data_IF_088403206061
#
_entry.id   IF_088403206061
#
_cell.length_a   1.000
_cell.length_b   1.000
_cell.length_c   1.000
_cell.angle_alpha   90.00
_cell.angle_beta   90.00
_cell.angle_gamma   90.00
#
_symmetry.space_group_name_H-M   'P 1'
#
loop_
_entity.id
_entity.type
_entity.pdbx_description
1 polymer ?
#
# COMPACT_ATOMS: atom_id res chain seq x y z
N UNK A 1 -3.73 -7.39 1.44
CA UNK A 1 -2.87 -6.49 2.26
C UNK A 1 -1.61 -6.66 2.17
N UNK A 2 -1.16 -5.70 1.31
CA UNK A 2 0.56 -6.09 1.42
C UNK A 2 1.13 -5.74 2.48
N UNK A 3 2.73 -6.67 2.90
CA UNK A 3 3.00 -6.03 4.08
C UNK A 3 3.77 -4.52 3.74
N UNK A 4 3.99 -3.74 4.21
CA UNK A 4 4.21 -2.42 4.54
C UNK A 4 4.97 -1.99 5.59
N UNK A 5 6.16 -1.74 5.10
CA UNK A 5 7.20 -1.75 6.26
C UNK A 5 7.69 -0.20 6.66
N UNK A 6 7.58 -0.08 8.04
CA UNK A 6 8.23 1.68 8.54
C UNK A 6 9.58 1.84 8.06
N UNK A 7 9.44 3.17 7.56
CA UNK A 7 11.24 3.30 6.65
C UNK A 7 12.36 2.78 7.61
N UNK A 8 12.60 3.01 8.94
CA UNK A 8 13.53 2.14 9.72
C UNK A 8 13.60 0.68 9.72
N UNK A 9 12.76 0.11 8.78
CA UNK A 9 12.97 -1.35 8.98
C UNK A 9 13.06 -1.78 7.44
N UNK A 10 13.18 -1.00 6.70
CA UNK A 10 13.90 -0.79 5.22
C UNK A 10 15.24 -1.83 4.79
N UNK A 11 16.52 -1.25 5.36
CA UNK A 11 17.61 -1.92 5.70
C UNK A 11 17.45 -3.28 6.42
N UNK A 12 16.92 -3.86 7.17
CA UNK A 12 16.80 -4.35 7.78
C UNK A 12 15.94 -6.27 6.73
N UNK A 13 15.08 -5.16 6.29
CA UNK A 13 14.36 -6.13 5.07
C UNK A 13 14.77 -6.85 3.78
N UNK A 14 15.84 -5.94 3.54
CA UNK A 14 16.94 -6.07 2.40
C UNK A 14 18.37 -7.03 2.19
N UNK A 15 18.64 -6.57 3.61
CA UNK A 15 20.09 -7.39 3.92
C UNK A 15 19.44 -9.24 4.38
N UNK A 16 20.10 -9.82 3.77
CA UNK A 16 20.88 -11.08 3.57
C UNK A 16 20.97 -11.52 4.73
N UNK A 17 20.56 -12.87 5.57
CA UNK A 17 20.65 -12.85 7.15
C UNK A 17 20.38 -12.29 8.07
N UNK A 18 19.42 -11.23 8.16
CA UNK A 18 18.91 -10.36 9.09
C UNK A 18 18.15 -11.85 9.76
N UNK A 19 18.41 -11.85 11.27
CA UNK A 19 17.65 -12.91 12.15
C UNK A 19 16.39 -11.99 12.14
N UNK A 20 15.30 -12.91 12.22
CA UNK A 20 14.08 -12.07 12.82
C UNK A 20 13.03 -11.27 11.55
N UNK A 21 13.75 -11.63 10.08
CA UNK A 21 12.43 -10.93 9.23
C UNK A 21 11.11 -11.23 8.79
N UNK A 22 10.30 -12.54 9.72
CA UNK A 22 9.29 -12.73 9.98
C UNK A 22 8.36 -11.51 11.11
N UNK A 23 9.01 -11.27 11.88
CA UNK A 23 8.67 -10.30 13.13
C UNK A 23 8.36 -9.00 12.22
N UNK A 24 8.68 -8.73 10.95
CA UNK A 24 8.52 -7.15 10.22
C UNK A 24 7.01 -7.41 9.51
N UNK A 25 6.94 -8.96 9.68
CA UNK A 25 5.37 -9.22 8.63
C UNK A 25 4.22 -8.92 9.35
N UNK A 26 3.52 -7.57 9.79
CA UNK A 26 2.42 -7.65 10.72
C UNK A 26 1.93 -6.81 10.02
N UNK A 27 0.11 -6.71 10.24
CA UNK A 27 -0.04 -5.51 9.84
C UNK A 27 0.49 -4.01 10.48
N UNK A 28 -0.19 -3.37 9.04
CA UNK A 28 0.07 -1.91 9.21
C UNK A 28 -0.75 -1.70 11.00
N UNK A 29 -0.22 -0.33 11.51
CA UNK A 29 -1.22 0.25 12.47
C UNK A 29 -2.18 0.87 12.23
N UNK A 30 -3.03 0.96 13.18
CA UNK A 30 -4.28 1.49 12.96
C UNK A 30 -3.86 2.79 12.67
N UNK A 31 -5.02 3.25 11.70
CA UNK A 31 -4.87 5.01 10.84
C UNK A 31 -3.87 5.27 10.12
N UNK A 32 -2.89 4.26 10.06
CA UNK A 32 -1.88 4.77 9.06
C UNK A 32 -2.06 4.32 7.56
N UNK A 33 -3.20 3.91 7.60
CA UNK A 33 -3.86 4.20 6.07
C UNK A 33 -5.23 5.06 5.87
N UNK A 34 -5.14 5.27 4.74
CA UNK A 34 -5.83 5.99 3.80
C UNK A 34 -6.86 5.26 3.07
N UNK A 35 -8.19 4.87 2.98
CA UNK A 35 -8.45 4.27 1.94
C UNK A 35 -9.65 4.91 1.27
N UNK A 36 -10.01 5.02 -0.24
CA UNK A 36 -11.28 5.46 -0.84
C UNK A 36 -11.73 5.14 -2.23
N UNK A 37 -12.50 5.50 -2.49
CA UNK A 37 -13.24 5.09 -3.82
C UNK A 37 -12.43 5.71 -4.63
N UNK A 38 -12.21 4.80 -5.89
CA UNK A 38 -11.62 5.83 -7.05
C UNK A 38 -12.60 4.99 -8.57
N UNK A 39 -11.90 6.07 -9.54
CA UNK A 39 -12.66 5.30 -10.87
C UNK A 39 -11.90 3.76 -11.42
N UNK A 40 -13.28 3.58 -11.88
CA UNK A 40 -13.55 1.75 -12.52
C UNK A 40 -12.62 2.16 -13.96
N UNK A 41 -11.91 2.93 -14.13
CA UNK A 41 -11.31 2.90 -15.23
C UNK A 41 -9.91 2.70 -15.25
N UNK A 42 -9.60 2.75 -13.78
CA UNK A 42 -8.07 2.13 -13.27
C UNK A 42 -8.00 0.62 -13.79
N UNK A 43 -9.33 -0.39 -14.07
CA UNK A 43 -9.28 -1.79 -13.94
C UNK A 43 -8.50 -1.94 -15.76
N UNK A 44 -8.51 -0.92 -16.49
CA UNK A 44 -8.07 -1.04 -17.94
C UNK A 44 -6.48 -1.03 -18.02
N UNK A 45 -5.44 -1.64 -17.52
CA UNK A 45 -4.41 -1.28 -17.73
C UNK A 45 -3.43 -0.51 -19.02
N UNK A 46 -4.57 -0.42 -19.87
CA UNK A 46 -4.58 0.92 -21.09
C UNK A 46 -4.63 1.98 -20.80
N UNK A 47 -5.28 2.23 -19.61
CA UNK A 47 -5.73 3.31 -19.20
C UNK A 47 -4.83 4.07 -18.15
N UNK A 48 -4.00 4.59 -18.47
CA UNK A 48 -2.72 5.28 -17.66
C UNK A 48 -2.77 6.66 -17.47
N UNK A 49 -3.59 7.62 -16.19
CA UNK A 49 -3.81 8.76 -16.41
C UNK A 49 -4.06 8.77 -14.75
N UNK A 50 -4.07 10.04 -14.28
CA UNK A 50 -3.33 10.40 -12.89
C UNK A 50 -4.88 10.56 -12.54
N UNK A 51 -6.06 10.72 -13.07
CA UNK A 51 -7.71 10.85 -12.11
C UNK A 51 -7.76 9.07 -11.86
N UNK A 52 -6.37 8.19 -12.04
CA UNK A 52 -6.76 6.56 -11.74
C UNK A 52 -6.69 6.59 -9.93
N UNK A 53 -6.32 7.70 -8.96
CA UNK A 53 -5.72 7.73 -7.79
C UNK A 53 -7.00 8.92 -7.43
N UNK A 54 -7.50 9.55 -8.21
CA UNK A 54 -8.21 10.68 -7.21
C UNK A 54 -9.56 9.61 -6.77
N UNK A 55 -10.15 10.23 -5.75
CA UNK A 55 -11.22 10.18 -5.19
C UNK A 55 -12.26 10.51 -5.63
N UNK A 56 -13.38 9.47 -6.02
CA UNK A 56 -14.54 9.88 -6.38
C UNK A 56 -15.79 10.39 -5.70
N UNK A 57 -16.50 11.14 -5.56
CA UNK A 57 -17.81 11.26 -4.69
C UNK A 57 -18.84 10.19 -5.10
N UNK A 58 -18.85 8.97 -3.98
CA UNK A 58 -20.17 8.29 -4.02
C UNK A 58 -21.47 8.45 -3.44
N UNK A 59 -22.11 8.94 -4.59
CA UNK A 59 -23.43 9.20 -4.26
C UNK A 59 -24.04 8.32 -3.22
N UNK A 60 -24.49 8.88 -2.35
CA UNK A 60 -25.38 7.87 -1.28
C UNK A 60 -26.89 7.80 -1.15
#
# INVERSE_FOLDING_TARGET
>A
MPVMLEPQHGKQWIEAGSPDTAKLLLPIGDGKLHIYPVSTQVNNPRYVRRDCIEEIETDS
#
